data_IF_281397079795
#
_entry.id   IF_281397079795
#
_cell.length_a   1.000
_cell.length_b   1.000
_cell.length_c   1.000
_cell.angle_alpha   90.00
_cell.angle_beta   90.00
_cell.angle_gamma   90.00
#
_symmetry.space_group_name_H-M   'P 1'
#
loop_
_entity.id
_entity.type
_entity.pdbx_description
1 polymer ?
#
# COMPACT_ATOMS: atom_id res chain seq x y z
N UNK A 1 10.08 -5.21 -61.16
CA UNK A 1 9.72 -5.19 -59.58
C UNK A 1 10.54 -5.87 -59.19
N UNK A 2 11.92 -5.01 -58.82
CA UNK A 2 12.91 -5.59 -59.02
C UNK A 2 12.90 -6.27 -56.95
N UNK A 3 13.29 -7.40 -56.49
CA UNK A 3 13.37 -7.81 -55.03
C UNK A 3 14.38 -7.17 -54.37
N UNK A 4 14.80 -5.95 -53.66
CA UNK A 4 15.70 -5.31 -52.83
C UNK A 4 15.87 -6.80 -51.21
N UNK A 5 17.18 -8.08 -51.78
CA UNK A 5 17.61 -8.04 -51.05
C UNK A 5 18.30 -7.50 -49.82
N UNK A 6 17.76 -7.80 -49.14
CA UNK A 6 18.67 -6.81 -48.15
C UNK A 6 19.99 -7.33 -47.85
N UNK A 7 21.13 -6.57 -48.23
CA UNK A 7 22.19 -7.14 -47.98
C UNK A 7 23.17 -7.43 -46.66
N UNK A 8 23.46 -8.46 -45.93
CA UNK A 8 23.69 -8.03 -43.73
C UNK A 8 24.87 -8.75 -43.98
N UNK A 9 25.72 -8.37 -45.28
CA UNK A 9 27.15 -8.32 -45.03
C UNK A 9 27.34 -7.08 -44.75
N UNK A 10 26.57 -5.81 -44.76
CA UNK A 10 26.85 -4.71 -44.06
C UNK A 10 26.65 -4.44 -43.04
N UNK A 11 25.21 -4.83 -42.31
CA UNK A 11 25.50 -5.18 -40.92
C UNK A 11 26.60 -5.55 -40.00
N UNK A 12 27.00 -6.50 -40.68
CA UNK A 12 28.42 -7.40 -39.81
C UNK A 12 29.37 -6.30 -39.89
N UNK A 13 29.43 -5.21 -40.50
CA UNK A 13 30.81 -4.21 -40.02
C UNK A 13 30.70 -3.38 -39.60
N UNK A 14 29.20 -3.40 -38.81
CA UNK A 14 29.13 -2.43 -37.63
C UNK A 14 29.86 -2.48 -35.89
N UNK A 15 29.81 -3.65 -35.56
CA UNK A 15 30.27 -4.53 -34.46
C UNK A 15 31.20 -5.18 -34.90
N UNK A 16 32.59 -4.66 -35.58
CA UNK A 16 33.89 -5.02 -35.34
C UNK A 16 34.45 -4.85 -33.63
N UNK A 17 34.50 -5.97 -32.98
CA UNK A 17 34.66 -6.12 -31.87
C UNK A 17 36.54 -5.72 -31.91
N UNK A 18 36.49 -4.17 -31.61
CA UNK A 18 37.77 -4.23 -31.61
C UNK A 18 38.52 -4.65 -29.82
N UNK A 19 39.48 -5.96 -30.19
CA UNK A 19 39.52 -6.63 -28.98
C UNK A 19 41.09 -5.47 -28.21
N UNK A 20 40.20 -4.93 -26.99
CA UNK A 20 40.70 -4.36 -25.94
C UNK A 20 41.67 -4.91 -25.22
N UNK A 21 43.07 -4.26 -25.06
CA UNK A 21 43.92 -4.93 -24.10
C UNK A 21 43.45 -4.43 -22.57
N UNK A 22 44.42 -4.55 -21.60
CA UNK A 22 43.72 -4.73 -19.86
C UNK A 22 44.16 -2.89 -20.14
N UNK A 23 44.93 -2.12 -20.22
CA UNK A 23 45.72 -0.75 -20.69
C UNK A 23 44.23 0.10 -21.03
N UNK A 24 44.14 -0.76 -22.30
CA UNK A 24 43.07 0.02 -23.12
C UNK A 24 41.56 0.25 -22.36
N UNK A 25 41.26 -1.41 -21.66
CA UNK A 25 40.06 -1.09 -21.03
C UNK A 25 40.32 -0.30 -19.36
N UNK A 26 41.37 -0.63 -19.07
CA UNK A 26 41.45 0.64 -17.64
C UNK A 26 41.24 1.69 -17.85
N UNK A 27 42.02 2.61 -18.87
CA UNK A 27 41.52 3.82 -19.72
C UNK A 27 40.30 4.29 -19.73
N UNK A 28 39.62 3.43 -20.10
CA UNK A 28 38.37 3.89 -20.45
C UNK A 28 37.72 3.49 -19.47
N UNK A 29 37.74 2.62 -19.07
CA UNK A 29 36.64 2.53 -17.56
C UNK A 29 36.85 3.68 -16.64
N UNK A 30 38.45 4.29 -16.38
CA UNK A 30 38.88 5.54 -15.88
C UNK A 30 37.83 6.37 -16.64
N UNK A 31 38.09 7.13 -17.48
CA UNK A 31 37.13 7.92 -18.45
C UNK A 31 35.92 8.33 -17.89
N UNK A 32 35.15 6.94 -18.23
CA UNK A 32 34.00 6.65 -17.91
C UNK A 32 33.45 6.77 -16.71
N UNK A 33 34.12 6.28 -15.46
CA UNK A 33 34.35 7.03 -14.30
C UNK A 33 34.13 7.96 -14.09
N UNK A 34 35.09 9.21 -14.39
CA UNK A 34 34.76 10.92 -14.33
C UNK A 34 33.70 11.25 -15.03
N UNK A 35 33.13 10.35 -16.39
CA UNK A 35 32.49 11.39 -16.85
C UNK A 35 31.24 11.08 -16.05
N UNK A 36 31.07 9.79 -15.24
CA UNK A 36 29.83 9.19 -15.15
C UNK A 36 29.62 10.40 -13.04
N UNK A 37 31.00 10.39 -12.64
CA UNK A 37 30.58 11.23 -11.14
C UNK A 37 30.44 13.01 -11.84
N UNK A 38 30.78 13.54 -13.00
CA UNK A 38 31.19 14.71 -13.45
C UNK A 38 29.51 14.97 -13.70
N UNK A 39 28.64 14.02 -14.27
CA UNK A 39 27.38 14.11 -14.42
C UNK A 39 26.79 13.85 -13.13
N UNK A 40 26.84 13.26 -12.36
CA UNK A 40 26.39 13.06 -10.88
C UNK A 40 26.20 14.09 -10.07
N UNK A 41 27.53 15.26 -9.93
CA UNK A 41 27.40 16.33 -9.79
C UNK A 41 26.69 17.22 -10.20
N UNK A 42 26.64 17.19 -11.34
CA UNK A 42 25.72 18.05 -12.30
C UNK A 42 24.46 18.06 -12.04
N UNK A 43 23.67 16.77 -11.67
CA UNK A 43 22.72 16.26 -11.54
C UNK A 43 22.15 16.90 -10.09
N UNK A 44 23.21 17.13 -8.95
CA UNK A 44 22.78 17.20 -7.56
C UNK A 44 23.20 18.77 -7.46
N UNK A 45 23.80 19.38 -8.37
CA UNK A 45 23.77 20.87 -8.58
C UNK A 45 22.74 21.17 -8.62
N UNK A 46 22.11 20.62 -9.65
CA UNK A 46 20.60 21.08 -10.48
C UNK A 46 19.83 20.44 -9.60
N UNK A 47 19.53 21.70 -8.17
CA UNK A 47 18.58 20.74 -6.80
C UNK A 47 17.17 20.74 -7.59
N UNK A 48 16.54 19.69 -7.27
CA UNK A 48 15.08 20.32 -7.51
C UNK A 48 14.34 20.67 -6.34
N UNK A 49 13.41 22.36 -6.70
CA UNK A 49 13.04 22.51 -5.35
C UNK A 49 12.76 21.11 -4.21
N UNK A 50 12.89 21.88 -2.80
CA UNK A 50 12.63 20.86 -1.83
C UNK A 50 11.31 20.56 -1.80
N UNK A 51 10.99 19.21 -1.73
CA UNK A 51 9.71 19.13 -1.32
C UNK A 51 9.47 19.43 -0.26
N UNK A 52 8.58 20.39 0.14
CA UNK A 52 8.37 20.99 1.60
C UNK A 52 8.18 19.55 2.05
N UNK A 53 9.01 19.95 3.29
CA UNK A 53 8.95 18.48 4.43
C UNK A 53 7.95 19.18 5.34
N UNK A 54 6.44 18.43 4.97
CA UNK A 54 5.18 18.52 6.38
C UNK A 54 6.35 18.02 6.77
N UNK A 55 6.77 18.56 8.12
CA UNK A 55 6.66 18.28 9.36
C UNK A 55 5.57 16.24 10.10
N UNK A 56 6.83 15.66 10.04
CA UNK A 56 6.04 14.84 10.89
C UNK A 56 4.85 15.35 12.00
N UNK A 57 4.05 14.99 12.02
CA UNK A 57 2.79 15.31 12.78
C UNK A 57 3.12 14.55 13.80
N UNK A 58 3.60 14.60 15.08
CA UNK A 58 3.69 13.44 16.02
C UNK A 58 2.16 12.93 16.06
N UNK A 59 2.26 11.99 15.61
CA UNK A 59 0.89 11.05 15.74
C UNK A 59 0.43 10.73 17.35
N UNK A 60 -0.22 11.80 17.73
CA UNK A 60 -0.71 11.18 19.61
C UNK A 60 -1.67 10.09 19.20
N UNK A 61 -1.47 8.75 19.82
CA UNK A 61 -2.28 7.86 20.07
C UNK A 61 -3.57 8.93 20.45
N UNK A 62 -4.61 8.87 19.89
CA UNK A 62 -5.93 9.70 20.62
C UNK A 62 -6.92 8.72 19.24
N UNK A 63 -6.71 7.70 20.66
CA UNK A 63 -8.19 6.87 20.80
C UNK A 63 -9.09 7.01 21.37
N UNK A 64 -9.53 8.46 20.94
CA UNK A 64 -10.87 9.16 21.69
C UNK A 64 -11.88 8.39 21.22
N UNK A 65 -12.96 8.24 22.00
CA UNK A 65 -14.28 7.89 22.34
C UNK A 65 -15.03 8.33 21.20
N UNK A 66 -14.49 7.99 19.78
CA UNK A 66 -15.57 8.44 18.64
C UNK A 66 -16.63 7.96 18.98
N UNK A 67 -17.77 8.22 17.93
CA UNK A 67 -19.16 7.41 17.71
C UNK A 67 -18.47 5.67 17.61
N UNK A 68 -18.38 4.49 18.14
CA UNK A 68 -18.81 3.25 17.58
C UNK A 68 -19.39 3.21 17.21
N UNK A 69 -19.06 2.53 15.32
CA UNK A 69 -20.11 1.73 14.68
C UNK A 69 -20.38 0.69 14.89
N UNK A 70 -21.64 0.07 14.68
CA UNK A 70 -21.90 -1.12 14.93
C UNK A 70 -21.46 -1.74 13.58
N UNK A 71 -21.74 -3.22 13.86
CA UNK A 71 -20.65 -4.02 12.96
C UNK A 71 -21.26 -4.91 12.36
N UNK A 72 -21.26 -4.59 10.96
CA UNK A 72 -22.74 -5.78 10.15
C UNK A 72 -22.34 -7.23 10.27
N UNK A 73 -23.30 -8.24 9.84
CA UNK A 73 -22.83 -9.59 10.10
C UNK A 73 -22.32 -10.43 11.23
N UNK A 74 -23.92 -10.32 12.37
CA UNK A 74 -23.32 -11.25 13.32
C UNK A 74 -24.50 -11.31 13.84
N UNK A 75 -24.42 -12.97 14.95
CA UNK A 75 -26.18 -12.82 15.03
C UNK A 75 -26.11 -13.16 16.73
N UNK A 76 -26.80 -12.82 17.52
CA UNK A 76 -26.81 -12.78 19.18
C UNK A 76 -27.06 -14.20 19.54
N UNK A 77 -26.28 -14.22 20.31
CA UNK A 77 -26.38 -15.59 21.17
C UNK A 77 -26.73 -15.50 22.49
N UNK A 78 -27.38 -16.68 23.22
CA UNK A 78 -27.66 -16.79 25.07
C UNK A 78 -26.67 -15.59 25.11
N UNK A 79 -26.99 -15.07 26.73
CA UNK A 79 -25.67 -14.58 27.24
C UNK A 79 -24.59 -13.39 27.00
N UNK A 80 -25.37 -12.23 26.11
CA UNK A 80 -24.63 -11.14 25.76
C UNK A 80 -23.22 -11.56 24.35
N UNK A 81 -23.27 -12.83 24.62
CA UNK A 81 -22.44 -13.45 23.43
C UNK A 81 -22.89 -13.36 22.36
N UNK A 82 -22.10 -13.13 21.20
CA UNK A 82 -22.38 -12.92 19.97
C UNK A 82 -21.45 -13.61 18.80
N UNK A 83 -21.95 -14.26 17.54
CA UNK A 83 -21.47 -14.93 16.84
C UNK A 83 -21.21 -13.81 15.57
N UNK A 84 -20.45 -13.01 15.22
CA UNK A 84 -19.64 -12.46 14.27
C UNK A 84 -19.56 -13.69 12.66
N UNK A 85 -20.31 -13.47 12.06
CA UNK A 85 -20.05 -14.11 10.80
C UNK A 85 -19.48 -13.75 9.24
N UNK A 86 -18.81 -12.36 9.86
CA UNK A 86 -18.29 -11.45 8.48
C UNK A 86 -17.15 -12.85 7.46
N UNK A 87 -16.24 -13.29 8.32
CA UNK A 87 -15.15 -13.56 7.68
C UNK A 87 -15.39 -15.66 8.40
N UNK A 88 -14.56 -16.13 7.78
CA UNK A 88 -14.36 -17.51 7.60
C UNK A 88 -13.74 -17.98 9.23
N UNK A 89 -13.69 -17.01 10.01
CA UNK A 89 -12.90 -17.25 11.15
C UNK A 89 -14.58 -17.61 12.35
N UNK A 90 -15.88 -17.47 12.01
CA UNK A 90 -17.09 -16.78 12.65
C UNK A 90 -16.54 -16.87 14.38
N UNK A 91 -15.78 -16.20 14.91
CA UNK A 91 -15.42 -16.18 15.90
C UNK A 91 -17.25 -15.94 16.79
N UNK A 92 -17.13 -16.52 17.69
CA UNK A 92 -17.92 -16.28 19.21
C UNK A 92 -17.18 -15.53 19.73
N UNK A 93 -17.90 -14.32 20.55
CA UNK A 93 -17.29 -13.38 21.10
C UNK A 93 -18.27 -13.22 22.79
N UNK A 94 -17.41 -13.17 23.59
CA UNK A 94 -18.19 -12.81 24.56
C UNK A 94 -18.53 -11.18 24.95
N UNK A 95 -19.29 -10.28 26.02
CA UNK A 95 -19.39 -9.47 26.43
C UNK A 95 -17.84 -9.08 27.09
N UNK A 96 -17.63 -8.02 26.40
CA UNK A 96 -15.99 -7.54 26.33
C UNK A 96 -15.17 -7.43 25.73
N UNK A 97 -15.41 -8.85 24.71
CA UNK A 97 -14.20 -9.89 24.08
C UNK A 97 -14.20 -9.26 22.98
N UNK A 98 -13.01 -9.25 21.95
CA UNK A 98 -12.35 -8.90 20.67
C UNK A 98 -12.73 -10.36 19.97
N UNK A 99 -12.76 -10.39 18.90
CA UNK A 99 -12.89 -11.15 17.78
C UNK A 99 -11.17 -11.38 17.23
N UNK A 100 -10.50 -12.34 16.49
CA UNK A 100 -9.33 -12.82 15.95
C UNK A 100 -8.73 -11.92 15.76
N UNK A 101 -9.43 -10.97 14.95
CA UNK A 101 -8.88 -9.82 13.90
C UNK A 101 -8.54 -8.63 14.89
N UNK A 102 -8.76 -8.49 16.23
CA UNK A 102 -8.50 -7.66 17.60
C UNK A 102 -9.42 -5.95 17.18
N UNK A 103 -10.17 -5.93 15.88
CA UNK A 103 -10.70 -4.76 15.33
C UNK A 103 -12.39 -4.52 15.74
N UNK A 104 -13.43 -5.76 15.86
CA UNK A 104 -13.92 -6.28 16.66
C UNK A 104 -14.61 -6.96 18.07
N UNK A 105 -15.49 -5.12 18.50
CA UNK A 105 -15.21 -5.58 20.09
C UNK A 105 -16.97 -5.80 20.21
N UNK A 106 -17.04 -7.02 21.62
CA UNK A 106 -18.61 -7.00 21.17
C UNK A 106 -18.75 -6.12 22.99
N UNK A 107 -19.85 -5.27 23.00
CA UNK A 107 -20.55 -4.95 23.83
C UNK A 107 -21.82 -4.58 24.12
N UNK A 108 -22.44 -4.60 25.30
CA UNK A 108 -23.39 -5.30 26.36
C UNK A 108 -24.18 -6.14 24.62
N UNK A 109 -24.10 -6.96 24.44
CA UNK A 109 -24.33 -7.65 23.10
C UNK A 109 -24.59 -6.81 21.82
N UNK A 110 -24.02 -6.28 21.58
CA UNK A 110 -24.14 -5.84 20.17
C UNK A 110 -22.02 -5.38 19.91
N UNK A 111 -22.30 -6.03 18.55
CA UNK A 111 -20.96 -5.83 17.96
C UNK A 111 -20.44 -4.57 17.64
N UNK A 112 -19.25 -3.98 17.94
CA UNK A 112 -18.93 -2.44 17.05
C UNK A 112 -17.43 -2.70 16.20
N UNK A 113 -17.03 -2.13 15.47
CA UNK A 113 -15.90 -2.09 14.20
C UNK A 113 -15.36 -0.79 15.40
N UNK A 114 -13.84 -0.76 15.41
CA UNK A 114 -12.69 -0.24 16.04
C UNK A 114 -12.20 0.41 14.85
N UNK A 115 -12.52 0.16 13.57
CA UNK A 115 -11.55 1.02 12.59
C UNK A 115 -12.05 1.76 11.78
N UNK A 116 -12.93 1.70 12.12
CA UNK A 116 -14.49 2.54 11.14
C UNK A 116 -13.73 4.14 11.21
N UNK A 117 -13.18 4.35 9.80
CA UNK A 117 -13.19 6.18 9.53
C UNK A 117 -11.39 6.24 9.73
N UNK A 118 -10.45 5.20 10.29
CA UNK A 118 -9.72 5.02 11.38
C UNK A 118 -8.28 4.25 10.55
N UNK A 119 -7.95 4.29 9.21
CA UNK A 119 -6.83 3.67 8.87
C UNK A 119 -5.83 3.87 8.97
N UNK A 120 -4.88 2.99 9.48
CA UNK A 120 -3.20 3.40 10.06
C UNK A 120 -2.12 3.19 8.93
N UNK A 121 -2.38 3.01 7.36
CA UNK A 121 -2.04 2.68 6.07
C UNK A 121 -2.54 3.75 4.87
N UNK A 122 -2.22 4.67 4.45
CA UNK A 122 -2.60 5.74 3.60
C UNK A 122 -1.67 5.65 2.71
N UNK A 123 -1.57 5.40 1.04
CA UNK A 123 -0.45 5.92 0.30
C UNK A 123 -1.27 6.16 -1.37
N UNK A 124 -0.86 7.53 -1.39
CA UNK A 124 -1.27 8.03 -2.29
C UNK A 124 -0.28 8.03 -4.09
N UNK A 125 -0.49 7.44 -5.47
CA UNK A 125 0.10 8.00 -6.19
C UNK A 125 0.80 6.29 -6.53
N UNK A 126 0.79 5.15 -5.98
CA UNK A 126 1.33 3.65 -6.36
C UNK A 126 0.68 3.81 -7.21
N UNK A 127 1.52 2.67 -8.39
CA UNK A 127 1.34 2.26 -9.32
C UNK A 127 0.26 1.20 -9.18
N UNK A 128 -0.64 0.65 -10.25
CA UNK A 128 -1.66 -0.37 -10.17
C UNK A 128 -0.93 -1.71 -9.87
N UNK A 129 0.30 -1.98 -10.74
CA UNK A 129 0.72 -3.03 -10.82
C UNK A 129 2.12 -3.63 -9.54
N UNK A 130 1.56 -2.71 -8.76
CA UNK A 130 2.47 -3.40 -7.41
C UNK A 130 0.98 -3.90 -6.85
N UNK A 131 -0.07 -4.17 -7.18
CA UNK A 131 -0.96 -5.25 -6.75
C UNK A 131 -1.16 -6.16 -7.48
N UNK A 132 -1.58 -7.46 -7.10
CA UNK A 132 -2.08 -8.61 -8.11
C UNK A 132 -2.78 -8.15 -9.21
N UNK A 133 -3.02 -7.08 -9.82
CA UNK A 133 -3.88 -6.61 -11.45
C UNK A 133 -3.37 -5.65 -12.18
N UNK A 134 -1.90 -6.45 -12.22
CA UNK A 134 -1.04 -6.04 -13.51
C UNK A 134 -1.48 -5.75 -14.73
N UNK A 135 -2.36 -6.43 -15.20
CA UNK A 135 -3.41 -6.28 -16.60
C UNK A 135 -4.71 -5.28 -16.20
N UNK A 136 -5.03 -4.33 -15.09
CA UNK A 136 -5.76 -3.64 -15.10
C UNK A 136 -5.65 -2.14 -14.79
N UNK A 137 -5.89 -1.69 -16.33
CA UNK A 137 -5.43 -0.33 -16.78
C UNK A 137 -3.94 0.08 -16.33
N UNK A 138 -3.00 -0.53 -17.25
CA UNK A 138 -1.41 -0.24 -17.51
C UNK A 138 -1.11 1.04 -16.88
N UNK A 139 0.07 1.65 -16.13
CA UNK A 139 0.40 2.98 -15.80
C UNK A 139 -0.50 3.96 -14.91
N UNK A 140 -1.86 3.35 -14.07
CA UNK A 140 -2.64 3.58 -13.49
C UNK A 140 -1.97 4.25 -11.88
N UNK A 141 -2.48 5.29 -11.36
CA UNK A 141 -1.98 5.44 -9.79
C UNK A 141 -3.09 5.74 -9.16
N UNK A 142 -2.85 4.55 -8.38
CA UNK A 142 -3.95 4.39 -6.93
C UNK A 142 -3.84 4.82 -5.79
N UNK A 143 -5.19 5.37 -4.89
CA UNK A 143 -4.98 5.33 -3.35
C UNK A 143 -4.78 4.16 -2.62
N UNK A 144 -4.08 3.87 -1.89
CA UNK A 144 -4.12 2.60 -0.82
C UNK A 144 -4.52 2.59 0.33
N UNK A 145 -5.19 2.17 1.05
CA UNK A 145 -5.98 1.93 2.21
C UNK A 145 -5.81 0.71 3.07
N UNK A 146 -5.46 1.07 4.17
CA UNK A 146 -5.55 -0.15 5.63
C UNK A 146 -6.04 0.24 6.78
N UNK A 147 -6.48 -0.32 7.32
CA UNK A 147 -6.45 -0.20 9.09
C UNK A 147 -5.61 -1.29 9.54
N UNK A 148 -5.97 -1.23 11.21
CA UNK A 148 -5.17 -1.98 12.14
C UNK A 148 -5.83 -3.37 11.80
N UNK A 149 -5.26 -4.84 12.43
CA UNK A 149 -5.81 -5.83 12.25
C UNK A 149 -5.95 -6.50 11.09
N UNK A 150 -6.25 -7.91 11.25
CA UNK A 150 -6.22 -9.02 10.11
C UNK A 150 -6.80 -10.25 10.68
N UNK A 151 -7.66 -10.74 9.54
CA UNK A 151 -8.24 -12.21 9.77
C UNK A 151 -7.18 -13.15 9.68
N UNK A 152 -6.00 -12.85 8.73
CA UNK A 152 -5.30 -14.05 8.69
C UNK A 152 -3.27 -13.53 9.62
N UNK A 153 -2.80 -14.76 9.64
CA UNK A 153 -1.65 -14.44 10.79
C UNK A 153 -0.44 -15.46 10.13
N UNK A 154 -0.20 -14.66 9.15
CA UNK A 154 0.66 -15.07 7.89
C UNK A 154 2.21 -14.73 8.33
N UNK A 155 3.00 -15.95 8.18
CA UNK A 155 4.28 -16.21 9.07
C UNK A 155 5.10 -15.40 8.55
N UNK A 156 4.96 -15.00 7.21
CA UNK A 156 6.03 -13.79 6.70
C UNK A 156 5.00 -12.53 6.33
N UNK A 157 4.26 -12.12 7.01
CA UNK A 157 3.62 -11.30 6.91
C UNK A 157 4.78 -9.71 6.47
N UNK A 158 4.50 -9.29 5.31
CA UNK A 158 4.93 -8.05 5.18
C UNK A 158 4.81 -6.95 5.61
N UNK A 159 3.17 -6.64 5.98
CA UNK A 159 2.72 -5.64 6.48
C UNK A 159 2.72 -5.53 8.27
N UNK A 160 3.08 -6.96 8.82
CA UNK A 160 2.91 -7.34 10.32
C UNK A 160 2.73 -6.19 11.10
N UNK A 161 3.64 -4.84 10.65
CA UNK A 161 2.95 -3.75 11.84
C UNK A 161 1.68 -3.30 11.95
N UNK A 162 1.02 -3.43 11.03
CA UNK A 162 -0.44 -3.27 10.69
C UNK A 162 -1.64 -3.97 11.21
N UNK A 163 -1.05 -5.31 10.47
CA UNK A 163 -1.80 -6.93 10.43
C UNK A 163 -2.00 -7.88 11.44
N UNK A 164 -0.79 -7.31 12.47
CA UNK A 164 -0.97 -8.29 13.28
C UNK A 164 -1.13 -7.39 14.85
N UNK A 165 -1.65 -6.40 14.64
CA UNK A 165 -1.83 -5.44 15.83
C UNK A 165 -3.10 -4.79 15.94
N UNK A 166 -3.77 -4.51 17.16
CA UNK A 166 -4.84 -4.20 17.64
C UNK A 166 -4.88 -2.31 17.02
N UNK A 167 -6.06 -1.78 17.67
CA UNK A 167 -6.16 -0.50 16.83
C UNK A 167 -5.40 0.41 18.02
N UNK A 168 -4.74 -0.23 19.18
CA UNK A 168 -4.35 0.95 20.14
C UNK A 168 -2.98 0.36 19.95
N UNK A 169 -2.27 -0.56 19.33
CA UNK A 169 -0.94 -0.77 18.79
C UNK A 169 -0.28 0.39 17.54
N UNK A 170 -1.34 0.81 16.88
CA UNK A 170 -1.17 1.46 15.94
C UNK A 170 -1.70 3.00 16.00
N UNK A 171 -0.14 4.15 15.02
CA UNK A 171 -0.87 5.16 14.66
C UNK A 171 -2.09 5.27 14.06
N UNK A 172 -2.82 5.98 13.63
CA UNK A 172 -4.55 5.61 12.72
C UNK A 172 -4.72 7.40 12.62
N UNK A 173 -5.34 7.78 12.07
CA UNK A 173 -5.35 9.04 11.06
C UNK A 173 -7.36 8.99 11.10
N UNK A 174 -7.56 9.88 11.44
CA UNK A 174 -8.99 10.25 11.00
C UNK A 174 -9.50 10.29 9.65
N UNK A 175 -10.19 9.74 9.15
CA UNK A 175 -10.48 9.87 7.48
C UNK A 175 -11.56 9.08 6.99
N UNK A 176 -12.45 10.08 6.82
CA UNK A 176 -14.18 9.82 6.49
C UNK A 176 -14.19 9.11 5.54
N UNK A 177 -14.93 8.04 4.89
CA UNK A 177 -15.16 7.38 3.56
C UNK A 177 -15.12 8.78 2.14
N UNK A 178 -16.22 9.69 2.60
CA UNK A 178 -16.11 10.69 1.62
C UNK A 178 -15.07 11.45 1.12
N UNK A 179 -13.60 11.45 2.74
CA UNK A 179 -12.34 12.28 2.38
C UNK A 179 -11.68 11.20 1.61
N UNK A 180 -11.66 10.16 1.58
CA UNK A 180 -11.36 9.06 0.95
C UNK A 180 -11.35 9.35 -0.46
N UNK A 181 -12.41 9.26 -0.89
CA UNK A 181 -13.46 10.07 -2.11
C UNK A 181 -12.56 10.91 -3.01
N UNK A 182 -12.87 12.06 -2.07
CA UNK A 182 -12.37 13.53 -2.58
C UNK A 182 -11.02 13.60 -2.28
N UNK A 183 -9.90 13.23 -1.91
CA UNK A 183 -8.53 12.70 -2.29
C UNK A 183 -8.43 11.55 -3.11
N UNK A 184 -8.68 10.60 -3.27
CA UNK A 184 -8.87 10.08 -4.74
C UNK A 184 -9.02 11.11 -6.54
N UNK A 185 -10.26 11.48 -5.80
CA UNK A 185 -10.06 12.47 -6.96
C UNK A 185 -9.17 14.01 -6.81
N UNK A 186 -9.18 14.92 -5.91
CA UNK A 186 -7.87 15.78 -6.21
C UNK A 186 -6.47 15.04 -6.64
N UNK A 187 -6.08 14.33 -6.50
CA UNK A 187 -5.43 13.33 -7.02
C UNK A 187 -5.10 12.86 -8.48
N UNK A 188 -5.68 12.63 -8.85
CA UNK A 188 -6.49 12.44 -10.34
C UNK A 188 -6.09 11.00 -10.11
N UNK A 189 -6.11 10.35 -8.82
CA UNK A 189 -5.65 8.80 -9.08
C UNK A 189 -7.69 8.12 -9.56
N UNK A 190 -6.88 7.02 -10.55
CA UNK A 190 -7.91 6.09 -10.84
C UNK A 190 -8.59 5.11 -10.01
N UNK A 191 -8.15 4.72 -9.31
CA UNK A 191 -8.37 3.64 -8.27
C UNK A 191 -8.11 3.78 -6.72
N UNK A 192 -9.36 3.55 -5.73
CA UNK A 192 -8.71 3.13 -4.12
C UNK A 192 -8.61 1.54 -4.24
N UNK A 193 -7.56 0.88 -3.81
CA UNK A 193 -7.15 -0.09 -3.20
C UNK A 193 -7.23 -0.26 -1.93
N UNK A 194 -8.32 -1.54 -1.62
CA UNK A 194 -8.54 -1.42 0.10
C UNK A 194 -7.36 -2.82 0.38
N UNK A 195 -6.00 -2.61 0.75
CA UNK A 195 -4.87 -3.68 0.27
C UNK A 195 -3.73 -3.45 2.11
N UNK A 196 -2.69 -4.23 2.07
CA UNK A 196 -1.85 -4.09 2.95
C UNK A 196 -2.42 -5.32 4.24
N UNK A 197 -3.55 -5.01 4.96
CA UNK A 197 -4.22 -5.90 6.10
C UNK A 197 -5.18 -6.45 4.83
N UNK A 198 -6.17 -7.50 5.73
CA UNK A 198 -6.85 -8.14 4.93
C UNK A 198 -8.67 -7.49 5.09
N UNK A 199 -9.19 -7.40 3.88
CA UNK A 199 -10.04 -5.95 3.59
C UNK A 199 -11.58 -6.29 4.26
N UNK A 200 -11.78 -7.41 4.85
CA UNK A 200 -13.02 -7.88 4.95
C UNK A 200 -12.62 -7.29 6.85
N UNK A 201 -11.96 -6.68 7.48
CA UNK A 201 -11.67 -6.49 8.60
C UNK A 201 -12.08 -5.56 9.07
N UNK A 202 -12.25 -4.47 7.93
CA UNK A 202 -12.97 -2.92 8.12
C UNK A 202 -13.74 -2.78 7.51
N UNK A 203 -14.46 -4.05 6.89
CA UNK A 203 -15.57 -3.97 5.96
C UNK A 203 -16.82 -2.71 5.76
N UNK A 204 -17.16 -2.37 6.45
CA UNK A 204 -18.56 -1.48 6.95
C UNK A 204 -17.88 -0.21 6.61
N UNK A 205 -15.88 0.44 6.70
CA UNK A 205 -15.67 1.41 6.23
C UNK A 205 -15.13 1.53 4.88
N UNK A 206 -14.82 -0.07 4.51
CA UNK A 206 -14.46 -0.18 2.83
C UNK A 206 -15.77 0.00 2.11
N UNK A 207 -17.12 -0.73 2.34
CA UNK A 207 -18.30 -0.89 1.47
C UNK A 207 -18.94 1.07 2.32
N UNK A 208 -18.70 1.97 2.90
CA UNK A 208 -19.20 3.30 2.22
C UNK A 208 -18.33 4.07 1.66
N UNK A 209 -16.98 3.72 1.36
CA UNK A 209 -16.11 4.32 0.27
C UNK A 209 -16.52 3.64 -1.42
#
# INVERSE_FOLDING_TARGET
MSSTRHDLSKLARLVAYRKMDRREFLSQALKAGVLATAASIFLTACRRPPVAEVAPEEPTPSFDQQALTEARYYVKMEGETIQCQLCFRRCTISEGERGYCGVRENREGTLYTLVYGRPCSITEGSPIEKLPLYHVLPGSARLNLATAGCNFKCSFCHNWQIAARTPEEVISFDLSPEEVVERAIENNLQFIAFTYTEPTVFYEYMYDV
#
